data_IF_166141590682
#
_entry.id   IF_166141590682
#
_cell.length_a   1.000
_cell.length_b   1.000
_cell.length_c   1.000
_cell.angle_alpha   90.00
_cell.angle_beta   90.00
_cell.angle_gamma   90.00
#
_symmetry.space_group_name_H-M   'P 1'
#
loop_
_entity.id
_entity.type
_entity.pdbx_description
1 polymer ?
#
# COMPACT_ATOMS: atom_id res chain seq x y z
N UNK A 1 5.01 -13.35 5.89
CA UNK A 1 4.06 -13.79 5.20
C UNK A 1 2.99 -12.56 5.06
N UNK A 2 2.46 -12.24 4.01
CA UNK A 2 1.69 -10.56 4.24
C UNK A 2 0.08 -10.96 4.22
N UNK A 3 -0.20 -9.92 4.89
CA UNK A 3 -1.92 -9.97 4.99
C UNK A 3 -2.19 -8.44 3.56
N UNK A 4 -3.01 -9.26 3.33
CA UNK A 4 -3.59 -8.46 2.25
C UNK A 4 -4.95 -7.02 2.89
N UNK A 5 -4.58 -6.11 3.38
CA UNK A 5 -5.08 -5.25 3.73
C UNK A 5 -5.96 -4.22 2.94
N UNK A 6 -6.16 -4.33 1.67
CA UNK A 6 -6.28 -3.41 0.44
C UNK A 6 -7.08 -4.33 -0.46
N UNK A 7 -7.63 -3.25 -1.38
CA UNK A 7 -8.13 -2.00 -1.73
C UNK A 7 -9.90 -2.44 -1.17
N UNK A 8 -10.79 -1.52 -0.69
CA UNK A 8 -11.92 -1.05 -0.44
C UNK A 8 -12.91 -2.62 -0.31
N UNK A 9 -12.77 -3.31 -1.41
CA UNK A 9 -13.62 -4.49 -1.49
C UNK A 9 -13.20 -5.53 -0.18
N UNK A 10 -11.88 -5.51 -0.03
CA UNK A 10 -11.48 -6.60 1.13
C UNK A 10 -11.77 -6.33 2.48
N UNK A 11 -11.21 -7.41 3.52
CA UNK A 11 -12.26 -6.89 4.22
C UNK A 11 -11.73 -6.44 5.40
N UNK A 12 -10.44 -6.29 5.57
CA UNK A 12 -9.55 -4.75 6.49
C UNK A 12 -10.03 -3.82 5.72
N UNK A 13 -10.04 -3.25 4.56
CA UNK A 13 -10.23 -2.06 4.47
C UNK A 13 -11.60 -1.21 4.70
N UNK A 14 -12.36 -2.65 4.51
CA UNK A 14 -14.12 -2.50 4.96
C UNK A 14 -14.24 -1.66 6.83
N UNK A 15 -12.94 -2.63 7.39
CA UNK A 15 -12.66 -2.03 8.55
C UNK A 15 -12.29 -0.52 9.21
N UNK A 16 -10.94 -0.43 8.27
CA UNK A 16 -10.71 1.24 7.94
C UNK A 16 -10.88 2.25 7.37
N UNK A 17 -11.77 2.03 6.52
CA UNK A 17 -12.55 3.50 5.35
C UNK A 17 -13.63 4.08 6.39
N UNK A 18 -13.65 5.04 6.85
CA UNK A 18 -14.65 5.75 7.71
C UNK A 18 -15.62 5.29 6.73
N UNK A 19 -15.42 6.07 5.17
CA UNK A 19 -17.21 6.24 4.86
C UNK A 19 -17.67 4.94 4.60
N UNK A 20 -17.05 3.88 4.67
CA UNK A 20 -17.45 2.34 4.64
C UNK A 20 -17.68 1.78 6.25
N UNK A 21 -17.27 1.99 6.62
CA UNK A 21 -17.13 1.39 8.28
C UNK A 21 -18.29 2.49 9.41
N UNK A 22 -19.09 1.86 9.14
CA UNK A 22 -20.66 2.49 9.85
C UNK A 22 -20.68 1.60 11.32
N UNK A 23 -20.03 1.11 11.43
CA UNK A 23 -20.05 -0.17 13.18
C UNK A 23 -20.30 1.11 14.37
N UNK A 24 -20.49 0.70 15.58
CA UNK A 24 -21.23 1.01 16.41
C UNK A 24 -20.15 0.23 17.77
N UNK A 25 -19.28 -0.41 17.77
CA UNK A 25 -18.93 -1.13 18.82
C UNK A 25 -17.18 -1.03 18.21
N UNK A 26 -16.55 -1.86 19.41
CA UNK A 26 -15.30 -1.51 18.87
C UNK A 26 -14.33 -1.52 17.71
N UNK A 27 -14.84 -1.67 16.76
CA UNK A 27 -14.60 -2.15 15.71
C UNK A 27 -14.73 -1.16 15.15
N UNK A 28 -15.77 0.07 15.33
CA UNK A 28 -15.66 1.33 14.53
C UNK A 28 -15.54 2.41 14.85
N UNK A 29 -16.03 3.70 14.36
CA UNK A 29 -15.77 4.83 14.57
C UNK A 29 -14.53 5.94 14.82
N UNK A 30 -13.61 5.76 16.19
CA UNK A 30 -12.71 6.01 16.17
C UNK A 30 -11.41 5.48 15.34
N UNK A 31 -10.43 6.34 15.14
CA UNK A 31 -9.22 5.77 14.08
C UNK A 31 -8.45 4.54 14.70
N UNK A 32 -8.15 4.34 15.85
CA UNK A 32 -7.41 2.97 16.77
C UNK A 32 -9.13 1.95 16.77
N UNK A 33 -9.89 1.99 17.04
CA UNK A 33 -11.12 0.98 16.63
C UNK A 33 -10.78 0.62 15.42
N UNK A 34 -11.03 1.27 14.49
CA UNK A 34 -10.87 1.20 12.84
C UNK A 34 -9.58 0.04 12.29
N UNK A 35 -8.54 0.23 12.98
CA UNK A 35 -7.00 -0.28 12.35
C UNK A 35 -7.09 -1.57 14.04
N UNK A 36 -8.40 -1.74 14.64
CA UNK A 36 -8.12 -2.61 15.85
C UNK A 36 -7.79 -4.19 14.91
N UNK A 37 -8.91 -3.97 14.06
CA UNK A 37 -8.60 -5.72 13.60
C UNK A 37 -7.22 -6.20 13.11
N UNK A 38 -6.82 -5.15 11.98
CA UNK A 38 -5.23 -5.72 11.42
C UNK A 38 -4.40 -5.71 12.76
N UNK A 39 -4.74 -4.37 13.73
CA UNK A 39 -3.57 -4.64 15.37
C UNK A 39 -3.85 -6.73 15.11
N UNK A 40 -4.68 -6.80 15.91
CA UNK A 40 -5.11 -8.10 16.37
C UNK A 40 -4.53 -9.08 15.58
N UNK A 41 -5.00 -9.31 14.29
CA UNK A 41 -4.69 -10.30 12.97
C UNK A 41 -2.60 -10.63 13.60
N UNK A 42 -2.10 -8.88 13.68
CA UNK A 42 -0.49 -9.45 13.62
C UNK A 42 0.00 -9.67 14.55
N UNK A 43 -0.86 -9.24 15.67
CA UNK A 43 -0.55 -9.84 17.31
C UNK A 43 -1.08 -11.01 17.17
N UNK A 44 -1.78 -11.81 16.83
CA UNK A 44 -2.09 -13.23 17.24
C UNK A 44 -1.20 -13.85 16.41
N UNK A 45 -0.86 -13.49 14.75
CA UNK A 45 0.60 -13.81 13.78
C UNK A 45 2.10 -14.31 15.20
N UNK A 46 1.92 -13.06 15.47
CA UNK A 46 3.61 -12.70 16.38
C UNK A 46 3.22 -13.68 17.66
N UNK A 47 2.29 -13.76 18.37
CA UNK A 47 2.04 -15.11 19.03
C UNK A 47 2.18 -16.74 18.78
N UNK A 48 1.67 -17.22 17.95
CA UNK A 48 1.25 -18.16 17.28
C UNK A 48 2.79 -18.54 16.68
N UNK A 49 3.34 -17.54 15.75
CA UNK A 49 4.91 -17.77 15.12
C UNK A 49 5.93 -17.79 15.19
N UNK A 50 5.91 -16.95 16.81
CA UNK A 50 7.44 -16.16 17.29
C UNK A 50 7.46 -14.62 16.43
N UNK A 51 8.14 -13.81 17.87
CA UNK A 51 8.25 -12.74 17.58
C UNK A 51 8.94 -12.65 16.17
N UNK A 52 9.82 -13.13 16.10
CA UNK A 52 10.70 -12.86 14.58
C UNK A 52 9.96 -13.53 13.48
N UNK A 53 8.90 -14.08 13.58
CA UNK A 53 8.23 -14.54 12.15
C UNK A 53 8.14 -13.25 11.40
N UNK A 54 8.13 -12.83 9.98
CA UNK A 54 8.23 -11.82 9.45
C UNK A 54 6.80 -11.48 8.85
N UNK A 55 5.91 -10.20 9.13
CA UNK A 55 4.75 -10.26 8.50
C UNK A 55 4.58 -8.88 8.17
N UNK A 56 4.27 -9.37 6.92
CA UNK A 56 3.90 -7.64 6.11
C UNK A 56 2.71 -7.76 5.06
N UNK A 57 2.35 -5.88 5.46
CA UNK A 57 1.03 -5.84 5.27
C UNK A 57 0.88 -5.29 3.74
N UNK A 58 0.13 -5.70 2.97
CA UNK A 58 -0.41 -4.87 1.98
C UNK A 58 -1.28 -3.43 2.14
N UNK A 59 -0.28 -2.26 1.51
CA UNK A 59 -1.49 -1.13 2.13
C UNK A 59 -1.54 -0.26 1.02
N UNK A 60 -2.88 0.56 1.26
CA UNK A 60 -2.81 1.46 0.04
C UNK A 60 -2.64 2.70 0.94
N UNK A 61 -1.58 3.83 0.44
CA UNK A 61 -1.05 5.11 1.26
C UNK A 61 -2.45 5.97 0.61
N UNK A 62 -3.21 6.47 0.06
CA UNK A 62 -4.16 6.96 -0.13
C UNK A 62 -5.45 6.27 -0.76
N UNK A 63 -6.63 6.31 -0.90
CA UNK A 63 -7.65 5.71 -1.18
C UNK A 63 -7.83 6.17 -2.65
N UNK A 64 -7.77 7.72 -2.96
CA UNK A 64 -7.59 8.33 -4.48
C UNK A 64 -9.32 8.65 -4.88
N UNK A 65 -10.29 8.37 -3.90
CA UNK A 65 -11.60 8.26 -3.96
C UNK A 65 -12.63 9.97 -3.31
N UNK A 66 -13.45 9.88 -4.69
CA UNK A 66 -13.90 11.25 -4.16
C UNK A 66 -15.26 10.65 -3.43
N UNK A 67 -15.49 9.44 -3.41
CA UNK A 67 -17.10 8.92 -2.48
C UNK A 67 -16.77 7.46 -2.94
N UNK A 68 -18.30 6.58 -2.87
CA UNK A 68 -18.52 5.55 -2.86
C UNK A 68 -18.49 5.52 -4.93
N UNK A 69 -18.24 4.73 -5.28
CA UNK A 69 -18.20 5.16 -6.85
C UNK A 69 -17.39 6.07 -7.69
N UNK A 70 -16.84 6.58 -7.02
CA UNK A 70 -16.04 8.56 -7.72
C UNK A 70 -14.69 8.12 -7.28
N UNK A 71 -13.80 7.86 -8.06
CA UNK A 71 -12.46 7.45 -7.83
C UNK A 71 -12.06 8.80 -8.75
N UNK A 72 -10.58 9.66 -8.07
CA UNK A 72 -10.23 10.66 -8.47
C UNK A 72 -8.86 10.35 -9.67
N UNK A 73 -8.68 11.05 -10.84
CA UNK A 73 -7.95 10.77 -11.67
C UNK A 73 -6.91 11.49 -11.36
N UNK A 74 -5.69 10.67 -12.07
CA UNK A 74 -4.50 12.16 -11.82
C UNK A 74 -4.52 13.29 -12.00
N UNK A 75 -3.95 14.34 -11.29
CA UNK A 75 -3.98 15.79 -11.75
C UNK A 75 -5.39 16.30 -10.73
N UNK A 76 -6.45 15.30 -10.80
CA UNK A 76 -7.23 15.89 -10.18
C UNK A 76 -7.02 16.77 -9.07
N UNK A 77 -7.86 17.79 -8.73
CA UNK A 77 -8.43 18.47 -7.49
C UNK A 77 -9.66 17.97 -6.49
N UNK A 78 -9.53 17.10 -5.37
CA UNK A 78 -10.28 16.60 -5.01
C UNK A 78 -10.15 16.58 -3.73
N UNK A 79 -11.33 16.43 -2.54
CA UNK A 79 -11.29 16.09 -1.26
C UNK A 79 -11.32 14.89 -1.03
N UNK A 80 -10.36 13.78 -0.69
CA UNK A 80 -10.06 12.60 -0.83
C UNK A 80 -11.32 12.10 1.14
N UNK A 81 -12.30 11.23 -0.05
CA UNK A 81 -13.38 10.51 1.08
C UNK A 81 -13.13 9.33 2.04
N UNK A 82 -11.90 8.73 1.56
CA UNK A 82 -11.34 7.55 2.38
C UNK A 82 -10.36 7.81 2.93
N UNK A 83 -9.01 6.79 2.85
CA UNK A 83 -7.57 7.43 3.74
C UNK A 83 -6.88 8.36 2.70
N UNK A 84 -6.61 9.79 3.72
CA UNK A 84 -5.91 10.75 3.06
C UNK A 84 -4.53 10.51 3.50
N UNK A 85 -3.69 11.33 3.23
CA UNK A 85 -1.95 11.72 3.26
C UNK A 85 -2.09 11.38 4.92
N UNK A 86 -2.75 12.29 5.55
CA UNK A 86 -2.13 12.71 7.42
C UNK A 86 -2.87 11.76 7.68
N UNK A 87 -3.70 10.38 7.33
CA UNK A 87 -4.42 9.22 8.00
C UNK A 87 -3.61 8.11 7.74
N UNK A 88 -2.66 8.67 6.61
CA UNK A 88 -2.01 7.14 5.84
C UNK A 88 -0.76 7.40 6.66
N UNK A 89 0.16 8.42 7.26
CA UNK A 89 1.16 8.40 8.34
C UNK A 89 0.75 8.12 9.67
N UNK A 90 -0.19 8.16 10.16
CA UNK A 90 -0.66 7.74 11.29
C UNK A 90 -0.76 6.30 11.40
N UNK A 91 -1.53 5.91 10.32
CA UNK A 91 -1.70 4.74 10.19
C UNK A 91 -0.41 3.69 9.92
N UNK A 92 0.27 4.30 9.21
CA UNK A 92 1.42 3.89 8.80
C UNK A 92 2.78 2.95 10.16
N UNK A 93 2.77 4.47 10.90
CA UNK A 93 3.31 4.16 12.23
C UNK A 93 2.66 3.37 13.27
N UNK A 94 1.43 3.31 13.27
CA UNK A 94 0.54 2.79 14.01
C UNK A 94 0.58 1.19 13.93
N UNK A 95 0.54 1.13 12.66
CA UNK A 95 0.68 -0.32 12.14
C UNK A 95 1.98 -1.51 12.23
N UNK A 96 3.35 -0.80 11.74
CA UNK A 96 4.59 -0.54 12.44
C UNK A 96 4.54 -1.04 13.85
N UNK A 97 4.02 -0.41 14.60
CA UNK A 97 4.32 -0.70 16.18
C UNK A 97 3.50 -1.54 16.62
N UNK A 98 2.52 -1.81 15.89
CA UNK A 98 1.83 -3.48 15.93
C UNK A 98 2.24 -4.37 16.10
N UNK A 99 3.65 -4.49 15.24
CA UNK A 99 4.17 -5.13 14.98
C UNK A 99 4.36 -6.11 13.34
N UNK A 100 4.16 -5.31 12.32
CA UNK A 100 4.20 -5.28 11.29
C UNK A 100 5.42 -4.75 10.64
N UNK A 101 6.30 -5.96 9.80
CA UNK A 101 7.75 -5.79 9.56
C UNK A 101 7.98 -5.15 8.29
N UNK A 102 7.00 -4.75 7.38
CA UNK A 102 7.48 -4.07 6.09
C UNK A 102 5.46 -3.92 5.65
N UNK A 103 6.26 -2.87 4.98
CA UNK A 103 4.47 -2.22 4.39
C UNK A 103 4.83 -2.59 2.73
N UNK A 104 4.26 -3.18 2.06
CA UNK A 104 3.90 -3.18 0.68
C UNK A 104 2.93 -2.56 -0.23
N UNK A 105 3.50 -0.65 -0.53
CA UNK A 105 2.49 -0.11 -0.57
C UNK A 105 1.88 -0.12 -2.17
N UNK A 106 0.77 0.50 -2.32
CA UNK A 106 0.73 1.24 -3.24
C UNK A 106 -0.93 2.54 -3.47
N UNK A 107 -1.71 3.05 -4.11
CA UNK A 107 -2.51 4.09 -3.76
C UNK A 107 -4.14 3.25 -4.54
N UNK A 108 -5.03 3.84 -3.86
CA UNK A 108 -6.59 3.52 -4.90
C UNK A 108 -7.14 2.36 -3.80
N UNK A 109 -9.01 2.56 -4.87
CA UNK A 109 -9.52 1.69 -4.20
C UNK A 109 -10.14 0.94 -5.17
N UNK A 110 -11.23 0.09 -4.85
CA UNK A 110 -12.21 -0.63 -5.93
C UNK A 110 -12.42 0.49 -6.55
N UNK A 111 -12.90 2.23 -6.31
CA UNK A 111 -13.75 2.63 -7.30
C UNK A 111 -12.66 3.84 -8.09
N UNK A 112 -11.00 3.75 -7.22
CA UNK A 112 -10.29 4.03 -8.12
C UNK A 112 -8.99 3.12 -8.25
N UNK A 113 -9.60 1.87 -9.29
CA UNK A 113 -9.04 0.82 -9.69
C UNK A 113 -7.81 1.25 -10.32
N UNK A 114 -7.86 2.16 -11.07
CA UNK A 114 -6.69 2.27 -11.99
C UNK A 114 -5.43 3.01 -11.58
N UNK A 115 -5.88 3.82 -9.70
CA UNK A 115 -4.23 3.71 -9.00
C UNK A 115 -3.48 2.40 -8.42
N UNK A 116 -4.66 1.26 -8.21
CA UNK A 116 -4.08 0.26 -7.57
C UNK A 116 -3.73 -0.76 -8.41
N UNK A 117 -4.15 -0.88 -10.15
CA UNK A 117 -3.84 -1.38 -10.93
C UNK A 117 -3.04 -0.63 -12.08
N UNK A 118 -2.35 -0.23 -12.15
CA UNK A 118 -2.66 1.30 -12.99
C UNK A 118 -2.07 0.44 -14.58
N UNK A 119 -2.90 1.21 -15.86
CA UNK A 119 -3.02 0.47 -16.71
C UNK A 119 -2.10 1.09 -17.47
N UNK A 120 -1.57 0.94 -18.42
CA UNK A 120 -0.65 1.53 -19.52
C UNK A 120 -1.37 2.96 -19.60
N UNK A 121 -2.26 3.97 -19.89
CA UNK A 121 -3.13 4.99 -19.69
C UNK A 121 -2.31 5.67 -18.56
N UNK A 122 -2.21 5.32 -17.22
CA UNK A 122 -1.78 5.94 -16.18
C UNK A 122 0.06 6.49 -16.16
N UNK A 123 0.51 7.36 -15.34
CA UNK A 123 1.58 7.97 -15.40
C UNK A 123 2.60 6.62 -15.11
N UNK A 124 3.51 6.48 -15.37
CA UNK A 124 4.81 5.52 -14.78
C UNK A 124 4.76 5.89 -13.74
N UNK A 125 5.08 5.05 -12.61
CA UNK A 125 5.57 5.46 -11.12
C UNK A 125 5.28 6.08 -10.57
N UNK A 126 3.46 5.97 -11.30
CA UNK A 126 2.30 6.96 -10.11
C UNK A 126 1.99 6.83 -8.91
N UNK A 127 2.62 5.99 -7.81
CA UNK A 127 2.33 5.82 -6.79
C UNK A 127 3.67 5.61 -6.05
N UNK A 128 4.75 6.74 -6.66
CA UNK A 128 6.00 6.48 -6.16
C UNK A 128 5.89 7.60 -5.19
N UNK A 129 5.75 8.80 -5.67
CA UNK A 129 5.39 10.01 -4.32
C UNK A 129 5.07 9.94 -3.66
N UNK A 130 3.65 9.69 -3.16
CA UNK A 130 3.08 8.82 -2.19
C UNK A 130 3.60 7.94 -1.42
N UNK A 131 3.78 6.87 -2.17
CA UNK A 131 5.03 5.83 -1.08
C UNK A 131 6.36 6.55 -0.34
N UNK A 132 6.97 7.21 -0.68
CA UNK A 132 8.23 7.63 -0.80
C UNK A 132 7.74 8.90 0.46
N UNK A 133 6.39 9.25 0.48
CA UNK A 133 6.30 10.56 1.78
C UNK A 133 6.12 9.14 2.92
N UNK A 134 5.35 8.51 2.91
CA UNK A 134 5.22 7.57 3.99
C UNK A 134 6.71 6.89 4.50
N UNK A 135 7.60 6.52 3.77
CA UNK A 135 8.71 6.39 4.45
C UNK A 135 9.37 7.13 5.13
N UNK A 136 8.93 8.24 4.81
CA UNK A 136 9.76 9.10 6.28
C UNK A 136 8.89 8.74 7.84
N UNK A 137 7.92 7.94 7.80
CA UNK A 137 6.92 7.74 8.90
C UNK A 137 7.61 6.95 9.62
N UNK A 138 8.24 5.11 8.78
CA UNK A 138 8.12 4.36 9.59
C UNK A 138 9.83 3.79 9.27
N UNK A 139 10.20 2.85 10.32
CA UNK A 139 11.59 2.38 10.06
C UNK A 139 11.23 1.17 9.35
N UNK A 140 10.40 0.05 9.35
CA UNK A 140 10.05 -1.07 8.80
C UNK A 140 10.35 -0.44 6.86
N UNK A 141 11.14 -1.44 6.05
CA UNK A 141 10.71 -1.52 4.61
C UNK A 141 9.69 -0.97 4.04
N UNK A 142 10.13 -0.25 2.73
CA UNK A 142 8.76 -0.27 2.40
C UNK A 142 8.79 -0.50 0.76
N UNK A 143 7.48 -0.94 0.55
CA UNK A 143 7.89 -1.59 -1.16
C UNK A 143 6.94 -0.72 -1.67
N UNK A 144 7.58 -0.10 -2.43
CA UNK A 144 6.44 0.72 -3.70
C UNK A 144 5.97 -0.13 -4.99
N UNK A 145 4.66 -0.31 -5.46
CA UNK A 145 4.39 -1.29 -6.56
C UNK A 145 3.31 0.49 -7.14
N UNK A 146 3.17 -0.12 -8.62
CA UNK A 146 2.21 -0.29 -9.24
C UNK A 146 2.72 1.14 -10.58
N UNK A 147 3.11 0.35 -11.52
CA UNK A 147 3.74 0.51 -13.05
C UNK A 147 4.99 1.47 -12.87
N UNK A 148 5.88 0.57 -12.06
CA UNK A 148 7.01 1.19 -11.45
C UNK A 148 8.23 0.47 -12.79
N UNK A 149 9.02 2.15 -13.42
CA UNK A 149 10.35 1.51 -13.93
C UNK A 149 11.20 1.14 -13.65
N UNK A 150 12.01 -0.01 -14.31
CA UNK A 150 12.83 -0.40 -13.30
C UNK A 150 14.34 0.77 -13.06
N UNK A 151 14.51 1.70 -13.91
CA UNK A 151 15.57 2.62 -13.78
C UNK A 151 15.64 3.74 -12.47
N UNK A 152 13.97 3.86 -12.87
CA UNK A 152 13.39 5.20 -11.52
C UNK A 152 13.66 4.46 -10.15
N UNK A 153 12.84 2.70 -10.49
CA UNK A 153 13.01 2.31 -8.93
C UNK A 153 14.51 2.05 -8.17
N UNK A 154 15.08 1.37 -9.09
CA UNK A 154 16.77 1.35 -8.63
C UNK A 154 17.27 2.76 -8.20
N UNK A 155 17.26 3.56 -9.02
CA UNK A 155 17.23 5.44 -8.13
C UNK A 155 16.91 5.87 -6.68
N UNK A 156 15.39 5.47 -6.47
CA UNK A 156 14.50 5.42 -5.26
C UNK A 156 15.16 4.70 -4.29
N UNK A 157 15.48 3.58 -4.58
CA UNK A 157 15.88 2.96 -3.93
C UNK A 157 17.19 3.38 -3.40
N UNK A 158 18.56 3.81 -4.08
CA UNK A 158 19.32 4.30 -3.96
C UNK A 158 19.75 5.49 -3.04
N UNK A 159 18.43 6.61 -3.13
CA UNK A 159 18.04 7.63 -3.19
C UNK A 159 17.43 7.53 -0.97
N UNK A 160 17.22 6.29 -0.77
CA UNK A 160 16.35 5.94 0.25
C UNK A 160 15.08 5.88 0.39
N UNK A 161 14.35 6.75 -1.05
CA UNK A 161 13.26 7.23 -1.04
C UNK A 161 11.93 5.45 -0.88
N UNK A 162 12.52 4.32 -0.76
CA UNK A 162 11.71 3.49 -1.09
C UNK A 162 12.99 2.63 -0.64
N UNK A 163 12.44 0.83 -0.31
CA UNK A 163 13.40 0.32 0.33
C UNK A 163 12.91 -0.92 -0.58
N UNK A 164 12.07 -1.21 -1.65
CA UNK A 164 12.26 -2.01 -2.96
C UNK A 164 10.93 -1.88 -3.58
N UNK A 165 10.75 -2.43 -4.92
CA UNK A 165 9.70 -1.92 -6.16
C UNK A 165 8.90 -3.40 -6.01
N UNK A 166 7.64 -3.36 -6.46
CA UNK A 166 7.06 -4.38 -6.84
C UNK A 166 6.60 -4.38 -8.27
N UNK A 167 7.12 -5.70 -9.06
CA UNK A 167 6.34 -5.56 -10.28
C UNK A 167 5.64 -7.15 -10.74
N UNK A 168 4.72 -7.00 -11.21
CA UNK A 168 3.91 -8.22 -11.75
C UNK A 168 3.60 -8.27 -12.67
N UNK A 169 2.68 -7.95 -13.95
CA UNK A 169 2.63 -7.98 -15.05
C UNK A 169 3.89 -8.25 -16.33
N UNK A 170 4.66 -7.15 -15.65
CA UNK A 170 6.50 -8.04 -16.47
C UNK A 170 6.70 -8.86 -15.99
N UNK A 171 6.73 -9.96 -15.02
CA UNK A 171 6.91 -11.37 -14.53
C UNK A 171 6.36 -11.91 -15.32
N UNK A 172 4.73 -11.54 -15.76
CA UNK A 172 3.64 -12.57 -15.95
C UNK A 172 4.01 -12.69 -17.80
N UNK A 173 4.67 -11.75 -18.19
CA UNK A 173 4.83 -11.25 -19.74
C UNK A 173 6.35 -12.01 -20.11
N UNK A 174 7.22 -12.08 -19.27
CA UNK A 174 8.26 -12.62 -19.37
C UNK A 174 8.92 -13.29 -17.88
N UNK A 175 9.36 -14.44 -17.94
CA UNK A 175 9.45 -15.20 -16.44
C UNK A 175 11.20 -15.38 -16.65
N UNK A 176 12.20 -14.40 -17.62
CA UNK A 176 13.45 -13.98 -17.52
C UNK A 176 13.34 -13.02 -17.33
N UNK A 177 12.63 -11.90 -17.01
CA UNK A 177 13.01 -10.49 -16.84
C UNK A 177 13.89 -9.90 -15.91
N UNK A 178 13.70 -10.96 -15.20
CA UNK A 178 15.03 -10.25 -13.84
C UNK A 178 16.52 -10.30 -14.22
N UNK A 179 16.61 -11.70 -15.15
CA UNK A 179 17.93 -12.03 -15.30
C UNK A 179 18.35 -11.32 -16.34
N UNK A 180 17.21 -11.03 -17.68
CA UNK A 180 17.85 -9.92 -18.52
C UNK A 180 18.30 -8.94 -18.10
N UNK A 181 17.18 -7.82 -16.95
CA UNK A 181 17.99 -6.97 -16.19
C UNK A 181 19.01 -7.07 -15.82
N UNK A 182 19.26 -7.74 -15.38
CA UNK A 182 20.60 -8.29 -14.57
C UNK A 182 22.03 -8.12 -15.13
N UNK A 183 21.76 -8.34 -16.41
CA UNK A 183 22.86 -8.74 -17.81
C UNK A 183 22.52 -8.07 -18.85
N UNK A 184 21.86 -6.88 -18.43
CA UNK A 184 21.91 -5.26 -19.51
C UNK A 184 21.49 -6.14 -20.65
N UNK A 185 20.49 -6.85 -20.70
CA UNK A 185 19.88 -7.73 -21.94
C UNK A 185 18.62 -6.89 -22.29
N UNK A 186 18.85 -6.08 -23.43
CA UNK A 186 17.12 -5.42 -23.61
C UNK A 186 16.21 -6.75 -24.09
N UNK A 187 15.13 -6.62 -24.52
CA UNK A 187 14.10 -7.31 -25.06
C UNK A 187 13.89 -7.05 -26.17
#
# INVERSE_FOLDING_TARGET
MEIHAVHEGYLLDQFTLKYVNHRTDEYGGSFENRYRFAVEIVKEIKKVCGQDFPVSLRYSVESKTKGFREGALPGESFTEAGRDMAESEKAAKYLQDAGYDMLNCDNGTYDAWYWAHPPIYMPENCNLEDVAHIRKFVDIPVVCAGRMDPETAAAAIADGRIDGAGFARQFLADQEWVTKLMNDKED
#
